data_IF_186388163256
#
_entry.id   IF_186388163256
#
_cell.length_a   1.000
_cell.length_b   1.000
_cell.length_c   1.000
_cell.angle_alpha   90.00
_cell.angle_beta   90.00
_cell.angle_gamma   90.00
#
_symmetry.space_group_name_H-M   'P 1'
#
loop_
_entity.id
_entity.type
_entity.pdbx_description
1 polymer ?
#
# COMPACT_ATOMS: atom_id res chain seq x y z
N UNK A 1 -16.11 49.41 59.79
CA UNK A 1 -14.19 49.69 58.96
C UNK A 1 -15.02 48.57 57.53
N UNK A 2 -15.18 49.73 56.53
CA UNK A 2 -14.87 51.20 56.03
C UNK A 2 -14.55 51.65 54.76
N UNK A 3 -15.74 51.92 54.38
CA UNK A 3 -15.64 52.61 52.45
C UNK A 3 -15.37 52.05 51.59
N UNK A 4 -16.39 51.93 50.54
CA UNK A 4 -16.38 52.71 49.34
C UNK A 4 -15.24 52.25 47.92
N UNK A 5 -15.55 52.52 47.14
CA UNK A 5 -16.26 53.33 46.09
C UNK A 5 -16.91 52.39 44.94
N UNK A 6 -18.18 52.73 44.59
CA UNK A 6 -18.56 52.94 42.87
C UNK A 6 -18.58 54.09 42.05
N UNK A 7 -18.24 53.75 40.37
CA UNK A 7 -18.81 54.75 39.60
C UNK A 7 -19.34 53.60 38.41
N UNK A 8 -20.15 54.82 37.61
CA UNK A 8 -20.73 54.05 36.24
C UNK A 8 -21.29 55.21 35.30
N UNK A 9 -22.10 55.11 34.45
CA UNK A 9 -22.51 56.19 33.15
C UNK A 9 -21.51 57.16 32.60
N UNK A 10 -21.13 57.31 31.38
CA UNK A 10 -22.44 57.07 30.08
C UNK A 10 -22.35 58.18 29.00
N UNK A 11 -23.02 56.73 27.59
CA UNK A 11 -22.92 57.83 26.24
C UNK A 11 -22.95 58.98 26.28
N UNK A 12 -22.32 59.59 25.04
CA UNK A 12 -23.64 60.03 24.06
C UNK A 12 -22.21 60.47 23.12
N UNK A 13 -23.18 60.54 21.27
CA UNK A 13 -23.33 61.17 20.45
C UNK A 13 -21.87 61.89 19.31
N UNK A 14 -21.44 61.30 18.38
CA UNK A 14 -21.84 62.25 17.09
C UNK A 14 -20.80 62.94 16.17
N UNK A 15 -21.11 63.20 15.26
CA UNK A 15 -19.96 63.34 13.85
C UNK A 15 -19.57 65.14 13.13
N UNK A 16 -19.41 65.02 11.69
CA UNK A 16 -18.84 63.60 10.58
C UNK A 16 -17.48 64.51 10.69
N UNK A 17 -16.97 63.90 9.65
CA UNK A 17 -17.09 64.26 7.68
C UNK A 17 -16.38 63.62 6.80
N UNK A 18 -16.89 63.10 6.16
CA UNK A 18 -16.17 62.49 4.28
C UNK A 18 -15.21 62.58 4.47
N UNK A 19 -14.56 61.40 3.22
CA UNK A 19 -14.67 61.67 1.60
C UNK A 19 -14.12 59.54 1.89
N UNK A 20 -14.64 58.80 0.58
CA UNK A 20 -15.22 58.96 -0.81
C UNK A 20 -15.92 57.46 -1.31
N UNK A 21 -16.95 57.63 -2.18
CA UNK A 21 -17.60 56.95 -3.19
C UNK A 21 -16.59 55.35 -2.98
N UNK A 22 -17.60 54.42 -3.74
CA UNK A 22 -18.60 53.84 -4.00
C UNK A 22 -18.83 52.05 -3.59
N UNK A 23 -19.88 51.28 -3.88
CA UNK A 23 -21.62 51.09 -3.76
C UNK A 23 -21.75 50.21 -4.78
N UNK A 24 -21.67 49.21 -4.69
CA UNK A 24 -22.88 47.61 -5.09
C UNK A 24 -22.52 46.71 -4.63
N UNK A 25 -23.68 45.80 -3.75
CA UNK A 25 -25.14 45.96 -3.96
C UNK A 25 -25.56 44.49 -5.45
N UNK A 26 -26.11 43.42 -5.20
CA UNK A 26 -27.65 42.92 -5.73
C UNK A 26 -27.13 41.31 -4.72
N UNK A 27 -28.46 40.72 -5.14
CA UNK A 27 -28.31 39.67 -4.27
C UNK A 27 -29.91 38.12 -5.29
N UNK A 28 -28.99 37.29 -5.19
CA UNK A 28 -30.12 35.99 -5.73
C UNK A 28 -30.04 35.49 -7.13
N UNK A 29 -30.31 34.86 -7.90
CA UNK A 29 -31.15 33.57 -8.16
C UNK A 29 -30.64 32.41 -8.82
N UNK A 30 -31.18 30.96 -8.31
CA UNK A 30 -30.97 29.89 -8.87
C UNK A 30 -32.14 29.39 -10.38
N UNK A 31 -31.23 29.16 -11.33
CA UNK A 31 -32.47 28.15 -12.56
C UNK A 31 -31.49 26.61 -13.12
N UNK A 32 -32.74 25.92 -13.35
CA UNK A 32 -32.44 24.40 -13.81
C UNK A 32 -33.02 24.68 -15.07
N UNK A 33 -32.16 23.66 -16.47
CA UNK A 33 -32.46 24.39 -18.18
C UNK A 33 -33.01 23.45 -18.72
N UNK A 34 -33.55 24.17 -20.00
CA UNK A 34 -34.01 23.90 -21.27
C UNK A 34 -33.49 25.17 -22.17
N UNK A 35 -33.07 24.87 -23.51
CA UNK A 35 -33.43 23.98 -24.46
C UNK A 35 -33.78 24.93 -25.68
N UNK A 36 -33.66 23.60 -26.76
CA UNK A 36 -33.23 23.83 -28.25
C UNK A 36 -33.97 24.94 -28.73
N UNK A 37 -32.57 26.10 -29.59
CA UNK A 37 -33.48 26.24 -31.12
C UNK A 37 -32.03 26.06 -32.44
N UNK A 38 -32.51 26.23 -33.48
CA UNK A 38 -31.57 25.48 -34.46
C UNK A 38 -31.97 26.03 -36.06
N UNK A 39 -30.63 26.98 -36.74
CA UNK A 39 -31.22 27.16 -37.74
C UNK A 39 -29.71 27.84 -38.41
N UNK A 40 -29.23 27.75 -39.43
CA UNK A 40 -29.18 26.68 -40.54
C UNK A 40 -29.10 26.78 -42.17
N UNK A 41 -28.19 27.16 -42.78
CA UNK A 41 -27.78 26.53 -43.86
C UNK A 41 -26.50 27.06 -44.87
N UNK A 42 -25.68 26.16 -44.97
CA UNK A 42 -25.54 25.99 -46.62
C UNK A 42 -24.66 26.70 -47.26
N UNK A 43 -23.85 26.64 -48.51
CA UNK A 43 -23.59 25.32 -48.19
C UNK A 43 -22.16 24.92 -49.53
N UNK A 44 -21.61 24.01 -49.87
CA UNK A 44 -20.61 23.64 -51.07
C UNK A 44 -19.23 22.76 -50.26
N UNK A 45 -18.35 21.85 -50.71
CA UNK A 45 -19.40 20.63 -51.84
C UNK A 45 -18.08 19.70 -51.77
N UNK A 46 -18.24 18.15 -52.02
CA UNK A 46 -18.00 16.66 -52.47
C UNK A 46 -16.22 17.45 -53.30
N UNK A 47 -15.16 16.87 -53.82
CA UNK A 47 -15.07 14.92 -53.02
C UNK A 47 -13.68 14.68 -53.61
N UNK A 48 -12.42 14.25 -53.07
CA UNK A 48 -11.70 13.21 -53.66
C UNK A 48 -10.41 12.48 -53.06
N UNK A 49 -10.26 11.08 -52.94
CA UNK A 49 -9.13 10.73 -52.28
C UNK A 49 -8.30 9.94 -53.13
N UNK A 50 -7.04 10.64 -52.91
CA UNK A 50 -5.44 9.98 -53.40
C UNK A 50 -4.33 9.86 -53.18
N UNK A 51 -3.53 8.75 -52.46
CA UNK A 51 -2.41 9.10 -51.64
C UNK A 51 -1.27 8.68 -52.63
N UNK A 52 -0.30 9.24 -53.72
CA UNK A 52 0.49 9.43 -53.95
C UNK A 52 1.41 10.47 -54.21
N UNK A 53 2.86 9.69 -54.13
CA UNK A 53 4.23 10.43 -53.65
C UNK A 53 4.82 10.81 -54.88
N UNK A 54 5.36 12.02 -55.23
CA UNK A 54 6.81 12.08 -55.77
C UNK A 54 7.01 13.37 -55.72
N UNK A 55 8.84 13.16 -55.21
CA UNK A 55 9.92 14.10 -55.78
C UNK A 55 10.20 15.79 -55.66
N UNK A 56 10.98 15.74 -54.62
CA UNK A 56 12.12 17.03 -55.36
C UNK A 56 11.62 18.42 -55.29
N UNK A 57 11.99 18.85 -53.86
CA UNK A 57 13.34 20.16 -53.51
C UNK A 57 12.73 21.83 -54.17
N UNK A 58 12.33 22.32 -52.71
CA UNK A 58 12.58 23.79 -52.44
C UNK A 58 13.43 23.43 -51.32
N UNK A 59 14.12 24.53 -51.22
CA UNK A 59 15.07 24.50 -49.56
C UNK A 59 14.63 25.48 -48.62
N UNK A 60 15.14 25.09 -47.32
CA UNK A 60 14.80 25.59 -45.86
C UNK A 60 15.37 26.73 -45.64
N UNK A 61 14.87 27.51 -45.13
CA UNK A 61 14.89 28.50 -44.08
C UNK A 61 14.47 28.13 -42.49
N UNK A 62 15.62 27.76 -42.02
CA UNK A 62 15.73 27.90 -40.61
C UNK A 62 14.37 27.94 -39.65
N UNK A 63 13.45 26.77 -38.99
CA UNK A 63 13.36 26.45 -37.68
C UNK A 63 12.96 25.34 -37.33
N UNK A 64 13.08 24.75 -36.07
CA UNK A 64 13.47 23.67 -35.46
C UNK A 64 12.01 22.97 -35.98
N UNK A 65 11.42 21.89 -36.88
CA UNK A 65 10.48 20.97 -37.04
C UNK A 65 10.40 19.96 -35.81
N UNK A 66 9.67 20.08 -34.58
CA UNK A 66 9.85 19.32 -33.68
C UNK A 66 8.15 18.86 -32.84
N UNK A 67 7.41 19.75 -33.18
CA UNK A 67 5.89 19.90 -32.62
C UNK A 67 5.20 19.39 -33.83
N UNK A 68 5.25 19.83 -35.24
CA UNK A 68 4.25 19.51 -35.91
C UNK A 68 3.75 17.93 -35.93
N UNK A 69 4.87 16.83 -36.04
CA UNK A 69 4.78 15.39 -36.02
C UNK A 69 4.34 15.08 -34.48
N UNK A 70 4.60 15.47 -33.65
CA UNK A 70 3.85 15.39 -32.33
C UNK A 70 1.94 15.76 -32.44
N UNK A 71 1.99 16.83 -32.91
CA UNK A 71 0.68 17.14 -33.28
C UNK A 71 -0.38 15.77 -34.43
N UNK A 72 0.32 15.47 -35.11
CA UNK A 72 -0.24 14.71 -35.87
C UNK A 72 -0.49 13.30 -35.21
N UNK A 73 0.62 12.90 -34.67
CA UNK A 73 0.67 11.64 -33.61
C UNK A 73 -0.90 11.29 -32.53
N UNK A 74 -0.62 12.78 -32.29
CA UNK A 74 -1.43 12.50 -31.35
C UNK A 74 -3.10 13.22 -31.22
N UNK A 75 -3.24 13.15 -33.00
CA UNK A 75 -4.59 13.64 -33.40
C UNK A 75 -4.80 12.10 -33.77
N UNK A 76 -4.14 11.31 -34.44
CA UNK A 76 -4.06 10.04 -34.80
C UNK A 76 -4.42 9.68 -33.63
N UNK A 77 -3.94 9.29 -32.56
CA UNK A 77 -4.57 8.39 -31.25
C UNK A 77 -6.11 8.44 -30.76
N UNK A 78 -6.73 9.90 -31.12
CA UNK A 78 -7.85 9.90 -30.59
C UNK A 78 -9.13 9.55 -30.72
N UNK A 79 -8.36 8.39 -32.48
CA UNK A 79 -10.05 8.70 -33.07
C UNK A 79 -10.03 7.15 -33.30
N UNK A 80 -9.85 6.44 -32.35
CA UNK A 80 -9.96 5.02 -32.32
C UNK A 80 -9.83 3.95 -30.90
N UNK A 81 -11.20 3.66 -30.37
CA UNK A 81 -11.31 3.02 -29.54
C UNK A 81 -11.22 1.68 -29.78
N UNK A 82 -10.85 0.80 -28.80
CA UNK A 82 -11.00 -0.77 -28.81
C UNK A 82 -10.03 -1.71 -28.53
N UNK A 83 -8.26 -1.07 -28.67
CA UNK A 83 -7.60 -1.60 -27.95
C UNK A 83 -6.74 -1.61 -26.56
N UNK A 84 -7.85 -0.29 -25.74
CA UNK A 84 -7.87 0.53 -24.73
C UNK A 84 -6.98 -0.79 -23.27
N UNK A 85 -7.89 -2.51 -23.28
CA UNK A 85 -7.39 -3.20 -22.44
C UNK A 85 -5.65 -3.93 -22.81
N UNK A 86 -4.99 -3.31 -24.18
CA UNK A 86 -4.29 -4.06 -24.67
C UNK A 86 -2.85 -3.24 -23.80
N UNK A 87 -3.35 -1.97 -23.94
CA UNK A 87 -2.43 -0.85 -23.82
C UNK A 87 -1.78 -0.98 -22.08
N UNK A 88 -2.98 -1.66 -21.32
CA UNK A 88 -2.89 -1.77 -19.54
C UNK A 88 -1.66 -2.95 -19.83
N UNK A 89 -2.03 -3.96 -20.58
CA UNK A 89 -1.22 -5.19 -20.37
C UNK A 89 0.72 -4.79 -21.21
N UNK A 90 0.72 -4.20 -22.01
CA UNK A 90 2.35 -3.36 -22.35
C UNK A 90 2.67 -2.45 -21.77
N UNK A 91 2.09 -1.19 -21.46
CA UNK A 91 2.56 -0.02 -20.44
C UNK A 91 3.28 -0.90 -19.41
N UNK A 92 2.69 -1.92 -18.47
CA UNK A 92 3.12 -2.62 -17.63
C UNK A 92 4.13 -3.79 -17.84
N UNK A 93 3.50 -4.22 -19.21
CA UNK A 93 4.92 -4.91 -19.31
C UNK A 93 5.94 -5.53 -19.82
N UNK A 94 6.35 -4.14 -20.08
CA UNK A 94 8.14 -3.98 -20.20
C UNK A 94 8.51 -3.21 -18.80
N UNK A 95 7.75 -3.26 -17.74
CA UNK A 95 8.42 -2.59 -16.31
C UNK A 95 8.68 -3.74 -15.57
N UNK A 96 10.26 -3.98 -14.94
CA UNK A 96 10.84 -4.86 -14.14
C UNK A 96 9.55 -5.39 -12.63
N UNK A 97 9.51 -6.66 -12.72
CA UNK A 97 8.26 -6.97 -12.05
C UNK A 97 8.50 -6.32 -10.27
N UNK A 98 9.94 -5.81 -9.85
CA UNK A 98 9.97 -5.25 -8.53
C UNK A 98 9.46 -3.63 -9.32
N UNK A 99 9.60 -3.34 -10.35
CA UNK A 99 8.74 -1.52 -10.52
C UNK A 99 7.25 -1.69 -9.93
N UNK A 100 7.00 -2.61 -11.24
CA UNK A 100 5.60 -3.35 -11.15
C UNK A 100 4.67 -3.56 -9.69
N UNK A 101 5.81 -4.09 -8.89
CA UNK A 101 5.05 -4.47 -7.60
C UNK A 101 5.88 -3.68 -6.35
N UNK A 102 6.61 -2.50 -6.45
CA UNK A 102 6.62 -1.16 -5.76
C UNK A 102 5.65 -0.34 -6.26
N UNK A 103 5.13 0.00 -7.37
CA UNK A 103 4.37 0.27 -7.85
C UNK A 103 3.12 -0.69 -7.50
N UNK A 104 3.09 -2.15 -6.67
CA UNK A 104 1.78 -2.22 -6.11
C UNK A 104 1.82 -2.46 -4.71
N UNK A 105 3.01 -1.63 -3.79
CA UNK A 105 3.12 -1.13 -2.67
C UNK A 105 2.23 -0.33 -2.43
N UNK A 106 2.41 0.80 -3.63
CA UNK A 106 1.59 2.09 -3.72
C UNK A 106 0.02 2.23 -3.97
N UNK A 107 0.06 1.43 -4.73
CA UNK A 107 -0.97 0.63 -5.18
C UNK A 107 -2.44 0.09 -4.53
N UNK A 108 -1.75 0.23 -3.51
CA UNK A 108 -2.80 -0.08 -2.48
C UNK A 108 -3.37 0.73 -1.73
N UNK A 109 -4.91 0.44 -1.72
CA UNK A 109 -5.80 1.53 -0.79
C UNK A 109 -5.89 1.44 0.47
N UNK A 110 -5.91 2.39 1.47
CA UNK A 110 -6.33 2.14 2.81
C UNK A 110 -7.82 2.35 2.51
N UNK A 111 -8.25 3.14 1.76
CA UNK A 111 -10.17 2.97 1.10
C UNK A 111 -10.30 1.83 0.42
N UNK A 112 -10.99 1.47 0.58
CA UNK A 112 -11.43 0.62 -0.33
C UNK A 112 -13.29 0.94 -1.04
N UNK A 113 -14.03 0.88 -2.11
CA UNK A 113 -14.85 1.69 -2.67
C UNK A 113 -15.91 1.11 -1.33
N UNK A 114 -15.97 0.21 -0.79
CA UNK A 114 -17.30 -0.32 0.38
C UNK A 114 -16.56 0.37 1.10
N UNK A 115 -15.34 0.75 2.00
CA UNK A 115 -15.06 1.72 2.66
C UNK A 115 -15.89 3.17 2.67
N UNK A 116 -15.21 3.51 1.41
CA UNK A 116 -16.00 5.15 1.10
C UNK A 116 -17.61 4.79 0.99
N UNK A 117 -17.95 4.58 0.56
CA UNK A 117 -19.28 3.73 0.94
C UNK A 117 -20.00 3.82 2.41
N UNK A 118 -19.33 3.04 3.04
CA UNK A 118 -19.65 2.91 4.65
C UNK A 118 -19.44 4.76 5.33
N UNK A 119 -18.81 5.28 4.97
CA UNK A 119 -18.05 6.77 5.77
C UNK A 119 -19.44 7.54 5.02
N UNK A 120 -19.62 7.54 3.39
CA UNK A 120 -20.46 8.46 3.03
C UNK A 120 -21.91 8.24 3.45
N UNK A 121 -22.26 6.92 3.60
CA UNK A 121 -23.52 6.38 4.46
C UNK A 121 -23.58 6.92 5.74
N UNK A 122 -22.60 7.01 6.91
CA UNK A 122 -22.39 7.49 8.03
C UNK A 122 -22.50 9.09 8.13
N UNK A 123 -22.42 9.42 6.75
CA UNK A 123 -22.18 11.33 6.66
C UNK A 123 -21.31 12.05 6.20
N UNK A 124 -20.18 11.45 6.19
CA UNK A 124 -18.88 11.84 6.27
C UNK A 124 -18.76 12.35 4.63
N UNK A 125 -18.37 13.69 4.48
CA UNK A 125 -17.81 13.79 3.04
C UNK A 125 -16.75 13.34 2.64
N UNK A 126 -16.60 11.84 1.38
CA UNK A 126 -15.50 11.31 0.91
C UNK A 126 -15.01 11.86 -0.62
N UNK A 127 -13.58 12.88 -0.54
CA UNK A 127 -12.64 12.80 -1.51
C UNK A 127 -12.23 12.03 -2.25
N UNK A 128 -11.75 11.63 -3.52
CA UNK A 128 -11.25 10.68 -3.36
C UNK A 128 -10.27 11.27 -4.80
N UNK A 129 -8.84 11.01 -4.85
CA UNK A 129 -8.10 11.77 -6.07
C UNK A 129 -7.77 10.75 -7.14
N UNK A 130 -7.62 11.08 -7.99
CA UNK A 130 -7.32 10.60 -9.63
C UNK A 130 -5.95 10.22 -9.13
N UNK A 131 -6.06 8.59 -9.18
CA UNK A 131 -4.37 8.09 -9.26
C UNK A 131 -4.57 7.36 -10.22
N UNK A 132 -3.62 6.99 -11.46
CA UNK A 132 -3.23 6.20 -11.96
C UNK A 132 -2.86 4.59 -11.81
N UNK A 133 -2.01 4.93 -10.45
CA UNK A 133 -1.37 3.71 -9.63
C UNK A 133 -2.50 3.10 -8.44
N UNK A 134 -3.66 2.96 -8.36
CA UNK A 134 -4.51 2.12 -7.86
C UNK A 134 -5.38 1.00 -8.17
N UNK A 135 -5.34 -0.07 -7.12
CA UNK A 135 -6.08 -0.91 -8.09
C UNK A 135 -7.63 -1.38 -7.32
N UNK A 136 -8.46 -0.25 -7.35
CA UNK A 136 -9.89 0.44 -7.15
C UNK A 136 -9.33 1.62 -8.16
N UNK A 137 -10.20 1.23 -9.06
CA UNK A 137 -10.00 2.23 -10.71
C UNK A 137 -10.71 3.63 -9.71
N UNK A 138 -10.70 4.73 -10.52
CA UNK A 138 -11.48 6.00 -9.99
C UNK A 138 -13.53 5.59 -10.44
N UNK A 139 -13.75 4.92 -11.07
CA UNK A 139 -14.83 4.65 -11.34
C UNK A 139 -15.74 3.93 -10.23
N UNK A 140 -15.04 2.63 -9.62
CA UNK A 140 -15.51 2.22 -8.58
C UNK A 140 -15.80 3.52 -7.53
N UNK A 141 -15.07 4.28 -7.05
CA UNK A 141 -15.41 5.29 -6.12
C UNK A 141 -16.62 5.98 -6.83
N UNK A 142 -16.73 6.21 -7.81
CA UNK A 142 -17.97 7.50 -8.51
C UNK A 142 -19.04 6.70 -8.47
N UNK A 143 -19.51 4.97 -8.57
CA UNK A 143 -19.65 4.52 -8.55
C UNK A 143 -20.65 4.45 -6.91
N UNK A 144 -20.10 4.39 -6.02
CA UNK A 144 -21.00 4.69 -4.45
C UNK A 144 -20.96 5.87 -4.02
N UNK A 145 -20.60 6.96 -4.82
CA UNK A 145 -21.07 8.70 -4.50
C UNK A 145 -19.73 9.44 -4.02
N UNK A 146 -18.61 8.70 -3.96
CA UNK A 146 -17.64 9.67 -2.71
C UNK A 146 -17.06 11.03 -4.61
N UNK A 147 -17.09 12.11 -4.27
CA UNK A 147 -16.29 13.01 -4.91
C UNK A 147 -14.83 13.21 -5.70
N UNK A 148 -15.01 12.68 -6.83
CA UNK A 148 -13.07 13.09 -7.91
C UNK A 148 -12.87 14.10 -7.74
N UNK A 149 -11.84 14.20 -6.99
CA UNK A 149 -10.99 15.37 -7.30
C UNK A 149 -9.34 15.15 -7.74
N UNK A 150 -8.58 16.06 -8.66
CA UNK A 150 -7.33 15.94 -9.01
C UNK A 150 -5.96 15.47 -8.08
N UNK A 151 -5.23 14.25 -8.95
CA UNK A 151 -4.02 13.91 -7.74
C UNK A 151 -3.04 15.53 -7.39
N UNK A 152 -2.93 15.07 -5.73
CA UNK A 152 -2.09 16.78 -5.52
C UNK A 152 -3.05 17.50 -4.95
N UNK A 153 -4.44 17.43 -5.22
CA UNK A 153 -5.05 18.39 -4.88
C UNK A 153 -5.16 18.61 -2.99
N UNK A 154 -5.03 17.98 -2.30
CA UNK A 154 -4.97 17.43 -1.01
C UNK A 154 -4.31 18.69 -0.57
N UNK A 155 -3.29 19.40 -0.90
CA UNK A 155 -1.88 20.05 -0.54
C UNK A 155 -3.14 21.42 -0.33
N UNK A 156 -4.14 21.99 -0.81
CA UNK A 156 -5.10 23.41 -1.65
C UNK A 156 -6.26 22.65 -0.88
N UNK A 157 -6.41 21.62 0.43
CA UNK A 157 -8.06 21.22 0.80
C UNK A 157 -8.17 22.50 1.59
N UNK A 158 -9.37 22.35 2.31
CA UNK A 158 -9.61 23.06 3.85
C UNK A 158 -9.30 22.66 4.56
N UNK A 159 -8.66 23.41 5.50
CA UNK A 159 -7.51 22.57 6.28
C UNK A 159 -8.37 22.12 7.68
N UNK A 160 -9.70 22.03 8.07
CA UNK A 160 -10.98 21.19 8.77
C UNK A 160 -10.69 19.84 8.03
N UNK A 161 -10.19 19.64 6.53
CA UNK A 161 -10.43 18.22 6.06
C UNK A 161 -9.20 17.05 6.73
N UNK A 162 -9.49 15.88 6.49
CA UNK A 162 -8.62 14.76 7.37
C UNK A 162 -8.15 13.88 6.07
N UNK A 163 -6.60 14.40 5.57
CA UNK A 163 -5.75 13.99 4.98
C UNK A 163 -5.62 12.05 4.72
N UNK A 164 -5.77 11.53 4.15
CA UNK A 164 -6.00 10.07 4.56
C UNK A 164 -4.89 9.17 3.20
N UNK A 165 -4.15 9.10 3.33
CA UNK A 165 -3.07 8.47 2.86
C UNK A 165 -2.26 7.16 2.99
N UNK A 166 -1.86 6.11 2.61
CA UNK A 166 -1.51 4.83 3.00
C UNK A 166 0.44 4.92 3.50
N UNK A 167 1.02 5.56 2.26
CA UNK A 167 2.48 5.78 2.61
C UNK A 167 2.99 7.22 2.73
N UNK A 168 4.05 7.38 2.85
CA UNK A 168 5.05 8.53 3.51
C UNK A 168 4.46 9.48 2.31
N UNK A 169 4.86 10.82 2.80
CA UNK A 169 4.78 12.18 1.61
C UNK A 169 5.64 12.05 1.50
N UNK A 170 6.25 12.62 -0.24
CA UNK A 170 7.33 12.81 -0.16
C UNK A 170 7.81 13.92 0.40
N UNK A 171 9.09 13.82 0.57
CA UNK A 171 9.94 14.48 1.47
C UNK A 171 10.66 16.16 0.82
N UNK A 172 9.60 16.46 -0.01
CA UNK A 172 10.15 17.83 -0.55
C UNK A 172 10.26 19.12 0.07
N UNK A 173 9.90 18.91 1.54
CA UNK A 173 9.93 20.50 2.68
C UNK A 173 8.41 21.05 2.28
N UNK A 174 7.42 20.64 2.13
CA UNK A 174 6.30 21.04 2.21
C UNK A 174 5.98 20.92 3.45
N UNK A 175 5.46 22.12 4.02
CA UNK A 175 4.82 22.26 5.27
C UNK A 175 3.38 21.50 5.23
N UNK A 176 3.22 20.61 6.65
CA UNK A 176 1.93 20.38 6.89
C UNK A 176 1.20 20.24 7.52
N UNK A 177 -0.58 21.39 6.98
CA UNK A 177 -1.41 21.69 8.33
C UNK A 177 -2.41 21.63 8.17
N UNK A 178 -2.74 20.59 7.81
CA UNK A 178 -3.58 19.35 8.01
C UNK A 178 -3.74 18.55 9.02
N UNK A 179 -4.82 18.11 9.18
CA UNK A 179 -4.72 16.63 10.31
C UNK A 179 -4.42 15.33 9.25
N UNK A 180 -3.45 14.78 9.32
CA UNK A 180 -2.99 13.41 8.42
C UNK A 180 -3.27 12.04 9.14
N UNK A 181 -3.41 10.84 8.31
CA UNK A 181 -3.27 9.99 8.42
C UNK A 181 -2.81 9.05 7.84
N UNK A 182 -1.86 8.76 7.74
CA UNK A 182 -1.07 7.66 7.01
C UNK A 182 0.36 6.61 8.01
N UNK A 183 0.91 6.26 6.95
CA UNK A 183 1.91 5.91 7.82
C UNK A 183 3.38 7.30 7.16
N UNK A 184 3.87 7.34 8.26
CA UNK A 184 5.11 8.54 8.20
C UNK A 184 5.91 7.58 8.80
N UNK A 185 6.37 6.45 9.54
CA UNK A 185 7.36 6.25 9.67
C UNK A 185 8.51 6.93 10.16
N UNK A 186 8.60 7.89 11.35
CA UNK A 186 9.27 9.21 11.75
C UNK A 186 9.44 8.47 13.09
N UNK A 187 8.37 7.83 14.11
CA UNK A 187 7.93 7.47 15.36
C UNK A 187 9.11 6.54 16.07
N UNK A 188 9.98 5.89 14.74
CA UNK A 188 11.03 4.98 15.01
C UNK A 188 12.79 5.73 15.16
N UNK A 189 12.68 6.58 15.18
CA UNK A 189 13.87 7.83 14.46
C UNK A 189 14.92 7.35 13.71
N UNK A 190 13.86 7.12 12.06
CA UNK A 190 14.75 6.43 10.67
C UNK A 190 15.40 7.17 10.61
N UNK A 191 15.61 7.05 9.27
CA UNK A 191 16.72 8.42 9.27
C UNK A 191 15.78 9.50 8.31
N UNK A 192 15.98 10.96 8.50
CA UNK A 192 15.30 11.91 8.17
C UNK A 192 13.76 12.32 9.11
N UNK A 193 13.81 11.64 10.09
CA UNK A 193 12.65 11.72 11.21
C UNK A 193 12.68 13.16 11.33
N UNK A 194 13.80 13.64 12.13
CA UNK A 194 13.26 14.71 12.77
C UNK A 194 12.51 16.02 11.82
N UNK A 195 13.42 15.74 10.12
CA UNK A 195 13.20 16.57 9.32
C UNK A 195 12.10 16.90 8.83
N UNK A 196 11.48 15.69 8.64
CA UNK A 196 9.67 15.11 8.56
C UNK A 196 8.61 15.88 9.30
N UNK A 197 9.17 15.40 10.89
CA UNK A 197 8.27 15.45 11.57
C UNK A 197 7.83 17.06 12.03
N UNK A 198 8.79 17.56 11.54
CA UNK A 198 8.88 19.17 11.88
C UNK A 198 7.99 19.48 10.81
N UNK A 199 7.47 18.91 9.33
CA UNK A 199 7.19 19.60 8.82
C UNK A 199 5.50 19.51 9.28
N UNK A 200 5.28 18.91 10.55
CA UNK A 200 3.64 18.84 11.04
C UNK A 200 3.97 20.11 12.23
N UNK A 201 4.91 20.42 13.17
CA UNK A 201 5.34 20.65 13.69
C UNK A 201 5.01 22.88 13.34
N UNK A 202 6.30 22.80 12.58
CA UNK A 202 6.12 24.29 11.94
C UNK A 202 4.68 24.38 11.58
N UNK A 203 3.79 24.06 10.94
CA UNK A 203 2.37 24.04 10.30
C UNK A 203 1.52 23.94 11.40
N UNK A 204 1.20 23.54 12.41
CA UNK A 204 0.19 23.30 13.36
C UNK A 204 -0.54 22.38 12.94
N UNK A 205 -0.14 21.51 12.51
CA UNK A 205 -0.29 20.02 11.65
C UNK A 205 -0.30 19.17 13.02
N UNK A 206 -1.50 17.95 12.33
CA UNK A 206 -1.03 16.61 13.32
C UNK A 206 -1.20 15.00 12.57
N UNK A 207 -0.72 14.19 13.27
CA UNK A 207 -0.84 12.72 12.57
C UNK A 207 -0.86 12.36 13.10
N UNK A 208 -2.39 10.85 13.00
CA UNK A 208 -2.33 9.88 13.47
C UNK A 208 -1.82 8.71 12.83
N UNK A 209 -0.64 8.39 13.24
CA UNK A 209 0.22 7.19 12.29
C UNK A 209 -0.52 5.97 12.67
N UNK A 210 -0.76 5.05 11.18
CA UNK A 210 -1.01 4.42 11.14
C UNK A 210 -0.39 2.71 11.37
N UNK A 211 1.09 3.00 12.17
CA UNK A 211 1.90 1.61 12.79
C UNK A 211 1.65 2.18 14.49
N UNK A 212 0.88 3.25 15.08
CA UNK A 212 0.64 3.47 16.54
C UNK A 212 -0.94 3.38 16.94
N UNK A 213 -1.56 3.16 15.49
CA UNK A 213 -2.96 3.41 15.77
C UNK A 213 -3.59 2.02 16.51
N UNK A 214 -4.14 2.03 18.33
CA UNK A 214 -4.18 1.11 18.53
C UNK A 214 -5.63 0.74 19.50
N UNK A 215 -5.77 -0.30 19.66
CA UNK A 215 -6.85 -0.80 20.53
C UNK A 215 -6.44 -0.57 22.17
N UNK A 216 -7.49 -0.54 23.07
CA UNK A 216 -7.45 -0.21 24.44
C UNK A 216 -5.82 -1.47 25.46
N UNK A 217 -5.95 -2.68 24.49
CA UNK A 217 -4.76 -3.47 25.06
C UNK A 217 -3.67 -2.89 24.53
N UNK A 218 -3.23 -2.10 23.50
CA UNK A 218 -1.98 -1.73 22.87
C UNK A 218 -2.41 -2.51 21.12
N UNK A 219 -2.94 -3.22 20.85
CA UNK A 219 -2.65 -4.14 19.85
C UNK A 219 -3.34 -3.09 18.69
N UNK A 220 -2.73 -3.29 17.25
CA UNK A 220 -2.88 -2.17 16.20
C UNK A 220 -4.47 -2.96 15.54
N UNK A 221 -5.18 -1.44 15.24
CA UNK A 221 -5.99 -1.80 14.58
C UNK A 221 -6.08 -2.01 13.62
N UNK A 222 -5.91 -1.67 12.67
CA UNK A 222 -5.42 -2.50 10.89
C UNK A 222 -3.63 -2.80 11.15
N UNK A 223 -3.63 -3.54 10.00
CA UNK A 223 -2.39 -4.35 9.83
C UNK A 223 -2.58 -5.25 8.79
N UNK A 224 -1.51 -5.10 7.64
CA UNK A 224 -2.14 -6.41 6.48
C UNK A 224 -1.62 -7.76 6.52
N UNK A 225 -1.36 -7.98 7.52
CA UNK A 225 -0.51 -9.19 8.27
C UNK A 225 -1.09 -10.89 7.75
N UNK A 226 -2.80 -11.00 7.16
CA UNK A 226 -3.30 -11.92 7.14
C UNK A 226 -2.83 -12.33 5.22
N UNK A 227 -2.79 -11.31 4.71
CA UNK A 227 -1.94 -11.31 3.53
C UNK A 227 -0.72 -11.62 3.09
N UNK A 228 -0.24 -10.99 4.07
CA UNK A 228 1.51 -11.22 4.33
C UNK A 228 1.66 -12.63 4.55
N UNK A 229 1.16 -13.75 5.35
CA UNK A 229 1.08 -14.96 5.23
C UNK A 229 0.59 -15.77 4.39
N UNK A 230 -0.18 -15.12 3.96
CA UNK A 230 -0.85 -15.80 2.94
C UNK A 230 -0.27 -15.72 1.36
N UNK A 231 0.49 -14.74 1.02
CA UNK A 231 1.43 -14.75 0.04
C UNK A 231 2.67 -14.98 0.08
N UNK A 232 3.66 -14.70 1.46
CA UNK A 232 4.34 -15.52 1.76
C UNK A 232 4.54 -17.24 1.37
N UNK A 233 3.15 -18.09 2.17
CA UNK A 233 2.96 -19.05 2.42
C UNK A 233 2.89 -19.63 0.42
N UNK A 234 2.41 -18.88 -0.05
CA UNK A 234 2.08 -19.84 -1.40
C UNK A 234 3.13 -19.36 -2.34
N UNK A 235 4.15 -18.45 -1.99
CA UNK A 235 5.41 -17.91 -2.75
C UNK A 235 6.10 -19.23 -2.37
N UNK A 236 6.21 -19.66 -1.02
CA UNK A 236 6.92 -20.43 -0.97
C UNK A 236 6.91 -22.07 -0.83
N UNK A 237 5.61 -22.39 -0.95
CA UNK A 237 4.81 -23.74 -2.24
C UNK A 237 5.16 -23.33 -3.30
N UNK A 238 5.29 -21.86 -4.36
CA UNK A 238 5.88 -21.95 -5.25
C UNK A 238 7.35 -22.55 -5.45
N UNK A 239 7.96 -22.04 -4.59
CA UNK A 239 9.43 -22.35 -4.26
C UNK A 239 9.89 -23.66 -4.44
N UNK A 240 9.13 -24.33 -2.81
CA UNK A 240 9.63 -25.71 -3.31
C UNK A 240 8.82 -26.80 -4.36
N UNK A 241 7.77 -25.98 -5.12
CA UNK A 241 7.72 -26.98 -5.65
C UNK A 241 8.73 -27.00 -7.27
N UNK A 242 9.00 -25.58 -7.40
CA UNK A 242 9.98 -24.92 -8.57
C UNK A 242 11.22 -26.01 -8.20
N UNK A 243 11.72 -26.37 -7.01
CA UNK A 243 13.17 -26.95 -6.45
C UNK A 243 12.80 -28.40 -6.98
N UNK A 244 12.00 -29.15 -6.96
CA UNK A 244 11.57 -30.60 -6.93
C UNK A 244 10.95 -30.35 -8.51
N UNK A 245 10.92 -29.98 -9.18
CA UNK A 245 10.39 -29.72 -10.83
C UNK A 245 11.63 -29.80 -11.81
N UNK A 246 12.65 -28.39 -11.14
CA UNK A 246 13.69 -27.65 -11.75
C UNK A 246 14.96 -28.13 -10.84
N UNK A 247 15.79 -29.23 -10.12
CA UNK A 247 16.39 -28.96 -9.61
C UNK A 247 17.95 -28.77 -9.62
N UNK A 248 18.31 -27.47 -9.13
CA UNK A 248 19.96 -26.64 -9.44
C UNK A 248 19.56 -25.39 -9.72
N UNK A 249 18.04 -25.46 -10.94
CA UNK A 249 17.59 -24.03 -11.21
C UNK A 249 17.47 -23.03 -10.65
N UNK A 250 17.80 -21.45 -10.69
CA UNK A 250 17.30 -20.54 -9.69
C UNK A 250 15.72 -20.46 -10.01
N UNK A 251 14.96 -20.15 -9.26
CA UNK A 251 13.26 -19.32 -9.56
C UNK A 251 13.32 -18.17 -10.24
N UNK A 252 12.51 -17.92 -11.47
CA UNK A 252 12.73 -16.84 -11.82
C UNK A 252 11.36 -15.45 -11.24
N UNK A 253 11.06 -14.56 -12.09
CA UNK A 253 10.16 -13.67 -11.35
C UNK A 253 8.92 -14.50 -10.62
N UNK A 254 8.66 -13.51 -9.88
CA UNK A 254 7.00 -14.03 -8.95
C UNK A 254 6.09 -13.65 -9.82
N UNK A 255 5.46 -15.13 -10.26
CA UNK A 255 4.28 -15.01 -10.83
C UNK A 255 3.19 -13.41 -10.73
N UNK A 256 2.70 -12.39 -11.18
CA UNK A 256 1.48 -11.73 -11.43
C UNK A 256 0.31 -12.00 -11.43
N UNK A 257 -0.62 -11.80 -10.57
CA UNK A 257 -1.63 -12.37 -10.19
C UNK A 257 -3.20 -11.33 -10.32
N UNK A 258 -4.12 -11.72 -10.63
CA UNK A 258 -5.36 -10.28 -10.61
C UNK A 258 -6.16 -10.63 -9.38
N UNK A 259 -5.75 -12.12 -8.54
CA UNK A 259 -6.39 -12.29 -7.38
C UNK A 259 -5.95 -13.50 -6.56
N UNK A 260 -6.24 -13.79 -5.07
CA UNK A 260 -5.98 -14.27 -4.17
C UNK A 260 -6.74 -15.64 -5.20
N UNK A 261 -7.82 -15.66 -5.61
CA UNK A 261 -8.11 -16.71 -5.88
C UNK A 261 -6.80 -17.42 -7.07
N UNK A 262 -6.49 -16.55 -8.28
CA UNK A 262 -5.33 -16.78 -9.10
C UNK A 262 -4.46 -17.39 -8.53
N UNK A 263 -3.46 -16.66 -7.68
CA UNK A 263 -2.91 -17.20 -6.96
C UNK A 263 -2.91 -18.64 -6.50
N UNK A 264 -3.79 -19.01 -5.72
CA UNK A 264 -4.47 -19.98 -5.06
C UNK A 264 -4.26 -21.23 -6.10
N UNK A 265 -5.26 -21.28 -6.89
CA UNK A 265 -5.01 -22.16 -8.28
C UNK A 265 -3.40 -22.54 -9.11
N UNK A 266 -2.62 -21.30 -9.18
CA UNK A 266 -1.51 -21.53 -9.51
C UNK A 266 -0.24 -22.11 -8.88
N UNK A 267 -0.93 -21.91 -7.41
CA UNK A 267 0.07 -22.41 -6.40
C UNK A 267 -0.12 -23.99 -6.47
N UNK A 268 -1.11 -24.26 -6.22
CA UNK A 268 -2.18 -25.59 -6.73
C UNK A 268 -1.80 -26.48 -7.92
N UNK A 269 -1.66 -25.88 -8.85
CA UNK A 269 -1.35 -26.67 -10.31
C UNK A 269 0.49 -26.72 -10.14
N UNK A 270 1.35 -26.22 -9.30
CA UNK A 270 2.39 -26.24 -9.33
C UNK A 270 2.83 -27.14 -8.20
N UNK A 271 2.43 -26.88 -7.14
CA UNK A 271 2.30 -28.23 -6.08
C UNK A 271 1.49 -29.17 -6.22
N UNK A 272 0.63 -29.77 -7.27
CA UNK A 272 0.01 -31.07 -7.66
C UNK A 272 1.12 -31.58 -8.63
N UNK A 273 2.11 -31.21 -9.69
CA UNK A 273 3.16 -31.50 -10.36
C UNK A 273 4.55 -31.57 -9.79
N UNK A 274 4.89 -30.85 -8.48
CA UNK A 274 6.01 -31.43 -7.72
C UNK A 274 5.45 -32.27 -7.12
N UNK A 275 4.26 -32.66 -6.08
CA UNK A 275 3.83 -33.81 -5.84
C UNK A 275 4.02 -35.24 -6.17
N UNK A 276 3.93 -34.92 -7.84
CA UNK A 276 3.92 -36.18 -8.18
C UNK A 276 5.35 -36.64 -8.65
N UNK A 277 6.17 -35.14 -9.02
CA UNK A 277 7.46 -35.70 -8.44
C UNK A 277 7.89 -36.28 -6.64
N UNK A 278 7.40 -35.69 -6.40
CA UNK A 278 7.80 -36.17 -4.65
C UNK A 278 7.05 -37.41 -3.70
N UNK A 279 7.09 -38.22 -5.17
CA UNK A 279 6.20 -39.92 -4.45
C UNK A 279 4.53 -39.87 -4.08
N UNK A 280 3.81 -38.65 -4.79
CA UNK A 280 3.14 -38.24 -4.00
C UNK A 280 2.27 -37.78 -2.60
N UNK A 281 3.63 -37.30 -2.39
CA UNK A 281 3.68 -36.54 -1.11
C UNK A 281 3.64 -35.02 -1.09
N UNK A 282 2.64 -34.37 -0.18
CA UNK A 282 2.60 -32.89 -0.31
C UNK A 282 3.56 -32.78 0.78
N UNK A 283 4.38 -31.05 0.91
CA UNK A 283 5.13 -30.90 1.80
C UNK A 283 4.34 -30.31 3.20
N UNK A 284 5.16 -31.32 4.02
CA UNK A 284 5.05 -30.71 5.71
C UNK A 284 5.60 -29.43 5.81
N UNK A 285 4.64 -28.29 6.54
CA UNK A 285 4.71 -26.83 6.40
C UNK A 285 4.87 -27.18 8.28
N UNK A 286 6.00 -26.19 8.82
CA UNK A 286 6.34 -25.29 9.67
C UNK A 286 5.46 -23.60 9.98
N UNK A 287 4.36 -23.36 10.60
CA UNK A 287 4.13 -22.15 11.02
C UNK A 287 4.48 -21.49 12.28
N UNK A 288 5.37 -21.16 12.42
CA UNK A 288 5.71 -20.00 13.74
C UNK A 288 5.21 -18.57 14.02
N UNK A 289 4.16 -18.71 14.80
CA UNK A 289 3.03 -17.50 15.50
C UNK A 289 1.94 -17.71 14.47
N UNK A 290 1.35 -19.22 14.76
CA UNK A 290 0.27 -19.78 14.15
C UNK A 290 -1.39 -18.72 14.94
N UNK A 291 -1.24 -18.19 15.88
CA UNK A 291 -2.47 -17.89 16.45
C UNK A 291 -2.35 -16.30 15.69
N UNK A 292 -1.14 -15.78 15.24
CA UNK A 292 -1.45 -14.56 14.73
C UNK A 292 -2.24 -14.29 13.78
N UNK A 293 -2.66 -12.94 12.72
CA UNK A 293 -2.65 -12.69 11.45
C UNK A 293 -2.23 -13.46 10.47
N UNK A 294 -1.01 -13.38 10.79
CA UNK A 294 -0.17 -13.85 9.53
C UNK A 294 -0.26 -15.52 9.49
N UNK A 295 0.07 -15.63 11.37
CA UNK A 295 -0.10 -17.11 10.90
C UNK A 295 -1.45 -18.05 10.26
N UNK A 296 -2.57 -17.37 10.87
CA UNK A 296 -3.94 -17.94 10.23
C UNK A 296 -3.91 -17.49 8.18
N UNK A 297 -3.05 -16.43 8.14
CA UNK A 297 -3.16 -16.48 6.58
C UNK A 297 -2.04 -17.18 5.88
N UNK A 298 -1.08 -18.12 6.84
CA UNK A 298 0.09 -18.39 5.73
C UNK A 298 -0.68 -20.10 6.14
N UNK A 299 -1.22 -20.52 7.48
CA UNK A 299 -2.32 -22.11 7.26
C UNK A 299 -3.28 -22.13 6.27
N UNK A 300 -4.01 -20.72 5.85
CA UNK A 300 -4.95 -20.50 4.98
C UNK A 300 -4.62 -20.95 3.54
N UNK A 301 -3.51 -20.58 3.09
CA UNK A 301 -2.50 -20.72 1.57
C UNK A 301 -2.77 -22.05 1.96
N UNK A 302 -1.91 -22.60 2.80
CA UNK A 302 -1.87 -24.27 2.83
C UNK A 302 -2.85 -24.81 2.82
N UNK A 303 -3.71 -24.59 3.26
CA UNK A 303 -5.16 -25.67 3.94
C UNK A 303 -6.08 -25.20 2.39
N UNK A 304 -5.91 -24.19 1.49
CA UNK A 304 -5.94 -23.97 0.52
C UNK A 304 -6.08 -24.84 -0.69
N UNK A 305 -5.07 -24.95 -0.82
CA UNK A 305 -4.44 -26.20 -1.71
C UNK A 305 -4.43 -27.22 -1.19
N UNK A 306 -5.13 -28.19 0.24
CA UNK A 306 -5.28 -29.05 0.30
C UNK A 306 -3.59 -29.96 1.22
N UNK A 307 -2.76 -28.71 1.50
CA UNK A 307 -1.89 -28.74 1.87
C UNK A 307 -2.17 -29.18 4.02
N UNK A 308 -2.26 -30.52 4.50
CA UNK A 308 -2.27 -30.65 6.29
C UNK A 308 -1.42 -30.86 7.05
N UNK A 309 -0.29 -31.45 6.89
CA UNK A 309 1.08 -31.60 7.30
C UNK A 309 1.72 -30.02 7.81
N UNK A 310 0.98 -29.38 8.88
CA UNK A 310 0.94 -28.63 8.95
C UNK A 310 1.49 -28.51 10.83
N UNK A 311 2.66 -28.09 11.24
CA UNK A 311 3.19 -27.84 12.37
C UNK A 311 2.87 -26.07 12.70
N UNK A 312 1.35 -26.15 13.68
CA UNK A 312 0.81 -24.60 14.08
C UNK A 312 1.20 -24.21 15.39
N UNK A 313 2.45 -23.41 15.40
CA UNK A 313 3.25 -23.35 16.58
C UNK A 313 3.26 -21.64 16.93
N UNK A 314 3.27 -21.84 18.52
CA UNK A 314 3.18 -20.18 19.21
C UNK A 314 4.29 -20.28 19.93
N UNK A 315 3.50 -18.99 20.86
CA UNK A 315 4.51 -18.79 22.03
C UNK A 315 4.69 -19.99 22.85
N UNK A 316 3.71 -20.92 22.97
CA UNK A 316 3.32 -22.10 24.02
C UNK A 316 5.00 -22.89 23.25
N UNK A 317 4.57 -23.21 22.51
CA UNK A 317 6.54 -23.94 21.30
C UNK A 317 7.40 -23.11 21.69
N UNK A 318 7.40 -21.70 21.18
CA UNK A 318 8.48 -21.34 21.42
C UNK A 318 9.28 -20.80 22.31
N UNK A 319 8.94 -21.29 23.27
CA UNK A 319 8.60 -20.55 25.09
C UNK A 319 10.24 -21.29 25.89
N UNK A 320 10.48 -22.88 24.44
CA UNK A 320 11.03 -24.02 25.13
C UNK A 320 12.75 -23.11 24.33
N UNK A 321 12.83 -22.38 23.83
CA UNK A 321 14.11 -21.65 23.28
C UNK A 321 14.35 -22.36 22.21
N UNK A 322 14.75 -21.97 21.26
CA UNK A 322 15.75 -22.77 19.87
C UNK A 322 17.16 -23.05 19.99
N UNK A 323 17.65 -23.59 18.92
CA UNK A 323 17.39 -24.22 17.72
C UNK A 323 16.12 -25.14 18.13
N UNK A 324 15.33 -25.38 16.97
CA UNK A 324 14.04 -26.36 16.76
C UNK A 324 14.48 -27.31 15.48
N UNK A 325 14.50 -28.61 16.15
CA UNK A 325 14.83 -29.95 15.31
C UNK A 325 13.69 -29.77 14.42
N UNK A 326 12.28 -29.07 14.70
CA UNK A 326 11.32 -29.31 14.13
C UNK A 326 10.99 -28.33 12.73
N UNK A 327 12.05 -27.49 12.34
CA UNK A 327 11.79 -26.33 11.52
C UNK A 327 13.41 -27.35 10.29
N UNK A 328 14.45 -27.79 10.68
CA UNK A 328 15.14 -28.83 9.94
C UNK A 328 14.61 -30.21 9.63
N UNK A 329 13.29 -30.74 9.98
CA UNK A 329 12.49 -31.91 9.91
C UNK A 329 11.27 -31.04 9.07
N UNK A 330 11.04 -30.33 9.28
CA UNK A 330 9.66 -29.82 8.05
C UNK A 330 10.43 -29.15 6.18
N UNK A 331 9.29 -29.65 5.44
CA UNK A 331 10.44 -29.62 4.00
C UNK A 331 10.17 -27.42 3.98
N UNK A 332 8.97 -27.01 4.63
CA UNK A 332 8.94 -25.42 4.80
C UNK A 332 8.70 -24.79 5.84
N UNK A 333 9.27 -23.36 6.08
CA UNK A 333 9.39 -22.89 7.47
C UNK A 333 8.93 -21.77 7.24
N UNK A 334 7.39 -21.07 7.69
CA UNK A 334 7.38 -19.88 7.56
C UNK A 334 7.29 -19.24 8.75
N UNK A 335 7.72 -17.79 9.14
CA UNK A 335 8.04 -17.49 10.22
C UNK A 335 7.22 -16.14 10.10
N UNK A 336 5.87 -15.88 11.08
CA UNK A 336 5.03 -14.87 11.47
C UNK A 336 5.50 -13.96 12.62
N UNK A 337 6.25 -14.17 13.14
CA UNK A 337 7.20 -13.71 14.67
C UNK A 337 7.88 -12.29 14.11
N UNK A 338 7.73 -11.42 14.75
CA UNK A 338 8.58 -10.11 14.52
C UNK A 338 8.92 -10.06 16.25
N UNK A 339 10.25 -9.70 16.26
CA UNK A 339 11.10 -9.57 17.50
C UNK A 339 11.22 -8.08 18.29
N UNK A 340 11.15 -7.22 17.04
CA UNK A 340 11.67 -6.01 17.25
C UNK A 340 13.23 -5.80 18.71
N UNK A 341 13.30 -5.04 19.52
CA UNK A 341 14.24 -5.09 20.71
C UNK A 341 14.05 -6.68 21.46
N UNK A 342 13.28 -7.50 21.12
CA UNK A 342 13.52 -8.60 22.12
C UNK A 342 14.47 -9.86 21.37
N UNK A 343 15.42 -9.51 22.22
CA UNK A 343 16.66 -10.90 22.21
C UNK A 343 15.60 -12.16 22.89
N UNK A 344 15.35 -13.62 21.74
CA UNK A 344 15.52 -14.95 22.49
C UNK A 344 16.41 -15.66 21.60
N UNK A 345 16.46 -16.78 21.92
CA UNK A 345 17.25 -17.72 21.24
C UNK A 345 16.98 -17.90 19.85
N UNK A 346 17.81 -18.26 18.44
CA UNK A 346 16.93 -18.44 17.53
C UNK A 346 16.10 -19.52 17.38
N UNK A 347 15.46 -19.41 16.03
CA UNK A 347 14.64 -20.46 16.03
C UNK A 347 15.23 -21.54 15.19
N UNK A 348 15.92 -21.21 14.41
CA UNK A 348 17.07 -22.38 13.92
C UNK A 348 18.51 -21.50 13.80
N UNK A 349 19.77 -22.04 13.61
CA UNK A 349 21.10 -21.59 13.16
C UNK A 349 22.03 -22.68 11.43
N UNK A 350 22.81 -21.72 11.64
CA UNK A 350 23.33 -22.71 10.28
C UNK A 350 23.87 -24.35 10.92
N UNK A 351 24.23 -24.49 12.47
CA UNK A 351 24.50 -25.75 12.52
C UNK A 351 23.53 -26.58 12.55
N UNK A 352 22.23 -25.85 13.35
CA UNK A 352 20.82 -26.97 13.01
C UNK A 352 20.57 -26.95 11.68
N UNK A 353 21.04 -26.82 10.31
CA UNK A 353 20.25 -26.72 9.40
C UNK A 353 21.32 -27.66 8.59
N UNK A 354 22.84 -27.73 8.52
CA UNK A 354 24.16 -28.53 8.15
C UNK A 354 23.90 -30.14 8.39
N UNK A 355 22.78 -30.53 7.48
CA UNK A 355 22.61 -31.86 7.84
C UNK A 355 22.57 -32.65 6.74
N UNK A 356 22.97 -33.81 6.35
CA UNK A 356 22.78 -34.46 4.87
C UNK A 356 21.11 -34.94 4.58
N UNK A 357 21.13 -35.22 5.81
CA UNK A 357 19.13 -35.28 5.90
C UNK A 357 18.11 -34.67 5.87
N UNK A 358 18.46 -33.44 6.33
CA UNK A 358 17.96 -32.04 6.50
C UNK A 358 16.49 -32.39 5.28
N UNK A 359 15.33 -32.32 5.72
CA UNK A 359 14.27 -32.02 4.95
C UNK A 359 13.97 -30.58 4.36
N UNK A 360 13.97 -29.55 5.08
CA UNK A 360 13.60 -28.09 4.90
C UNK A 360 14.58 -27.31 3.87
N UNK A 361 13.58 -27.08 2.81
CA UNK A 361 14.07 -26.83 1.10
C UNK A 361 13.70 -25.34 1.34
N UNK A 362 13.00 -24.96 2.00
CA UNK A 362 12.34 -23.36 1.75
C UNK A 362 11.98 -22.59 3.06
N UNK A 363 12.62 -21.29 3.59
CA UNK A 363 12.22 -20.47 4.70
C UNK A 363 11.57 -19.64 3.92
N UNK A 364 10.59 -18.90 4.84
CA UNK A 364 9.79 -17.86 4.17
C UNK A 364 9.85 -16.86 5.47
N UNK A 365 10.48 -15.91 5.41
CA UNK A 365 10.38 -15.11 6.67
C UNK A 365 9.19 -13.96 6.50
N UNK A 366 8.10 -13.69 6.77
CA UNK A 366 7.22 -12.79 6.35
C UNK A 366 7.58 -12.01 7.39
N UNK A 367 8.29 -11.98 8.81
CA UNK A 367 8.50 -10.60 9.56
C UNK A 367 10.39 -10.50 9.08
N UNK A 368 10.98 -10.19 8.12
CA UNK A 368 11.56 -10.42 7.62
C UNK A 368 12.88 -8.83 8.02
N UNK A 369 13.74 -9.25 9.14
CA UNK A 369 14.82 -7.76 9.48
C UNK A 369 15.88 -8.39 9.21
N UNK A 370 16.50 -8.69 8.36
CA UNK A 370 17.91 -8.82 8.15
C UNK A 370 18.93 -8.12 8.78
N UNK A 371 18.98 -7.02 8.85
CA UNK A 371 19.33 -6.00 9.43
C UNK A 371 19.35 -6.28 11.18
N UNK A 372 18.81 -6.31 11.88
CA UNK A 372 18.15 -6.89 13.44
C UNK A 372 19.04 -7.92 13.74
N UNK A 373 19.76 -7.09 15.23
CA UNK A 373 20.84 -8.34 15.91
C UNK A 373 19.47 -9.25 16.65
N UNK A 374 18.59 -8.96 16.78
CA UNK A 374 17.57 -9.92 17.11
C UNK A 374 16.70 -10.61 16.23
N UNK A 375 17.23 -11.04 14.96
CA UNK A 375 16.38 -11.95 13.92
C UNK A 375 16.51 -13.21 14.35
N UNK A 376 15.29 -13.50 14.73
CA UNK A 376 15.43 -15.24 14.79
C UNK A 376 15.70 -16.16 13.76
N UNK A 377 16.29 -15.92 12.66
CA UNK A 377 16.48 -17.07 11.87
C UNK A 377 17.70 -16.63 11.26
N UNK A 378 19.00 -15.98 11.94
CA UNK A 378 20.15 -15.90 11.92
C UNK A 378 21.31 -16.64 10.52
N UNK A 379 20.35 -16.35 9.51
CA UNK A 379 21.14 -17.69 8.39
C UNK A 379 21.05 -16.54 7.18
N UNK A 380 20.56 -15.65 7.23
CA UNK A 380 20.08 -14.62 5.77
C UNK A 380 20.65 -13.36 6.16
N UNK A 381 21.30 -12.37 4.97
CA UNK A 381 21.74 -11.04 5.83
C UNK A 381 20.93 -10.23 4.14
N UNK A 382 20.53 -10.52 3.47
CA UNK A 382 19.63 -9.47 2.43
C UNK A 382 18.35 -9.87 2.19
N UNK A 383 17.95 -8.49 1.25
CA UNK A 383 16.41 -9.08 1.43
C UNK A 383 16.64 -10.05 -0.50
N UNK A 384 15.18 -10.81 -0.44
CA UNK A 384 14.57 -10.79 -1.97
C UNK A 384 13.55 -9.76 -2.50
N UNK A 385 13.31 -9.92 -3.52
CA UNK A 385 12.17 -8.92 -4.14
C UNK A 385 11.56 -9.82 -5.29
N UNK A 386 10.46 -9.31 -5.85
CA UNK A 386 9.61 -9.86 -6.76
C UNK A 386 10.25 -10.42 -8.16
N UNK A 387 11.17 -10.01 -8.11
CA UNK A 387 12.28 -10.03 -9.53
C UNK A 387 13.02 -11.23 -9.08
N UNK A 388 13.73 -10.84 -7.61
CA UNK A 388 14.90 -12.40 -7.42
C UNK A 388 14.04 -12.80 -6.21
N UNK A 389 13.39 -13.76 -6.11
CA UNK A 389 12.23 -14.07 -4.92
C UNK A 389 12.95 -15.26 -3.80
N UNK A 390 14.21 -15.07 -4.06
CA UNK A 390 15.15 -16.37 -3.38
C UNK A 390 16.34 -15.65 -2.65
N UNK A 391 16.89 -16.07 -1.96
CA UNK A 391 18.19 -15.23 -1.87
C UNK A 391 18.88 -17.09 -1.35
N UNK A 392 19.93 -17.23 -1.22
CA UNK A 392 20.80 -18.32 -0.51
C UNK A 392 20.85 -18.32 1.27
N UNK A 393 21.37 -19.11 1.93
CA UNK A 393 21.86 -18.69 3.03
C UNK A 393 23.32 -18.39 2.61
N UNK A 394 23.74 -17.43 3.97
CA UNK A 394 24.74 -16.29 4.12
C UNK A 394 26.06 -17.05 4.21
N UNK A 395 26.01 -18.64 4.92
CA UNK A 395 27.14 -19.53 4.66
C UNK A 395 27.02 -20.75 4.36
N UNK A 396 27.39 -22.01 3.96
CA UNK A 396 27.33 -22.82 3.16
C UNK A 396 26.51 -23.45 4.52
N UNK A 397 25.56 -24.33 3.78
CA UNK A 397 24.87 -25.36 4.64
C UNK A 397 24.78 -26.95 3.96
N UNK A 398 25.21 -28.11 4.69
CA UNK A 398 25.03 -29.16 4.12
C UNK A 398 23.69 -29.50 3.88
N UNK A 399 23.39 -30.79 3.21
CA UNK A 399 22.43 -31.05 2.78
C UNK A 399 21.45 -30.75 1.38
N UNK A 400 20.22 -30.82 1.10
CA UNK A 400 19.27 -30.54 -0.41
C UNK A 400 19.39 -28.45 -0.27
N UNK A 401 19.34 -28.17 -1.55
CA UNK A 401 19.22 -26.32 -1.37
C UNK A 401 18.43 -26.09 -0.43
N UNK A 402 18.90 -24.93 -0.24
CA UNK A 402 17.78 -24.33 0.90
C UNK A 402 17.99 -23.11 0.04
N UNK A 403 15.96 -21.91 0.17
CA UNK A 403 16.34 -20.90 -0.72
C UNK A 403 15.03 -20.11 0.55
N UNK A 404 15.63 -18.88 0.36
CA UNK A 404 15.16 -17.87 1.98
C UNK A 404 14.17 -16.70 1.04
N UNK A 405 13.24 -16.58 1.49
CA UNK A 405 12.19 -15.72 0.78
C UNK A 405 12.23 -14.60 2.13
N UNK A 406 12.42 -13.39 1.99
CA UNK A 406 12.96 -12.37 2.74
C UNK A 406 12.16 -11.26 1.79
N UNK A 407 10.72 -10.74 1.49
CA UNK A 407 10.42 -10.18 0.88
C UNK A 407 9.72 -8.98 1.87
N UNK A 408 10.09 -7.78 2.19
CA UNK A 408 9.32 -6.79 3.30
C UNK A 408 7.92 -6.36 2.99
N UNK A 409 7.31 -6.85 1.83
CA UNK A 409 6.02 -6.31 1.11
C UNK A 409 5.02 -7.29 0.06
N UNK A 410 5.33 -8.48 0.86
CA UNK A 410 4.30 -9.88 0.20
C UNK A 410 2.81 -9.44 0.11
N UNK A 411 2.18 -8.64 0.59
CA UNK A 411 0.66 -8.15 0.75
C UNK A 411 0.39 -7.87 -0.96
N UNK A 412 1.26 -7.35 -1.61
CA UNK A 412 1.34 -6.58 -2.91
C UNK A 412 0.91 -7.78 -4.11
N UNK A 413 1.65 -8.54 -3.51
CA UNK A 413 1.11 -10.24 -4.73
C UNK A 413 -0.38 -9.97 -4.48
N UNK A 414 -1.51 -9.77 -3.76
CA UNK A 414 -2.72 -9.66 -3.72
C UNK A 414 -2.65 -8.19 -3.13
N UNK A 415 -3.06 -7.18 -3.96
CA UNK A 415 -3.07 -5.39 -3.35
C UNK A 415 -4.45 -5.22 -3.41
N UNK A 416 -5.53 -6.08 -3.60
CA UNK A 416 -6.80 -5.88 -3.80
C UNK A 416 -7.25 -6.28 -2.33
N UNK A 417 -7.15 -7.69 -2.16
CA UNK A 417 -8.07 -8.35 -1.46
C UNK A 417 -6.91 -7.76 0.13
N UNK A 418 -5.71 -7.51 0.50
CA UNK A 418 -4.93 -6.93 1.11
C UNK A 418 -5.64 -5.36 1.63
N UNK A 419 -6.21 -4.88 0.70
CA UNK A 419 -6.57 -3.39 0.64
C UNK A 419 -8.03 -3.72 1.28
N UNK A 420 -8.57 -4.51 0.89
CA UNK A 420 -9.83 -4.97 1.29
C UNK A 420 -9.98 -4.85 2.71
N UNK A 421 -8.99 -6.29 3.35
CA UNK A 421 -9.43 -6.38 4.33
C UNK A 421 -8.80 -4.98 5.34
N UNK A 422 -7.54 -4.67 4.97
CA UNK A 422 -6.33 -3.84 5.96
C UNK A 422 -8.44 -2.24 6.45
N UNK A 423 -8.74 -2.44 5.22
CA UNK A 423 -9.72 -0.94 5.13
C UNK A 423 -11.01 -1.52 6.00
N UNK A 424 -11.60 -2.79 5.86
CA UNK A 424 -12.21 -3.45 7.05
C UNK A 424 -12.11 -3.36 8.44
N UNK A 425 -10.58 -3.68 8.21
CA UNK A 425 -9.90 -3.68 9.78
C UNK A 425 -10.01 -1.79 10.44
N UNK A 426 -9.45 -0.95 9.58
CA UNK A 426 -9.48 0.25 9.60
C UNK A 426 -10.97 1.15 9.73
N UNK A 427 -11.90 0.91 9.38
CA UNK A 427 -13.28 1.12 9.00
C UNK A 427 -13.90 1.34 10.76
N UNK A 428 -14.14 0.68 11.75
CA UNK A 428 -14.87 0.99 12.66
C UNK A 428 -14.15 1.88 13.23
N UNK A 429 -12.63 2.61 13.06
CA UNK A 429 -12.11 3.82 14.04
C UNK A 429 -12.14 5.06 13.00
N UNK A 430 -12.22 4.78 11.84
CA UNK A 430 -12.59 5.87 10.54
C UNK A 430 -14.00 6.34 10.93
N UNK A 431 -14.95 5.44 11.52
CA UNK A 431 -16.68 5.92 11.62
C UNK A 431 -16.80 7.22 12.69
N UNK A 432 -15.36 6.64 13.58
CA UNK A 432 -15.83 7.78 14.94
C UNK A 432 -14.45 9.06 14.80
N UNK A 433 -14.38 9.53 13.64
CA UNK A 433 -13.23 10.10 13.49
C UNK A 433 -14.05 11.61 13.89
N UNK A 434 -15.52 11.88 13.84
CA UNK A 434 -16.16 13.08 14.22
C UNK A 434 -15.81 13.68 15.61
N UNK A 435 -16.13 12.09 16.28
CA UNK A 435 -15.72 12.35 18.33
C UNK A 435 -14.17 11.89 18.09
N UNK A 436 -13.34 12.12 17.45
CA UNK A 436 -11.74 11.84 18.21
C UNK A 436 -10.97 12.66 18.73
N UNK A 437 -11.87 13.46 19.56
CA UNK A 437 -11.19 14.45 20.26
C UNK A 437 -11.98 13.67 21.88
N UNK A 438 -12.80 12.54 21.80
CA UNK A 438 -13.16 11.82 23.03
C UNK A 438 -12.64 10.22 22.36
N UNK A 439 -12.84 10.08 21.42
CA UNK A 439 -12.55 8.23 20.98
C UNK A 439 -11.12 7.97 21.82
N UNK A 440 -11.01 6.91 22.11
CA UNK A 440 -9.80 6.54 22.97
C UNK A 440 -8.67 6.03 21.83
N UNK A 441 -9.34 6.11 21.00
CA UNK A 441 -8.06 5.58 19.96
C UNK A 441 -7.32 6.63 19.15
N UNK A 442 -8.14 7.65 18.94
CA UNK A 442 -7.47 8.75 18.19
C UNK A 442 -6.91 9.54 19.53
N UNK A 443 -7.28 9.90 20.70
CA UNK A 443 -6.75 10.32 21.82
C UNK A 443 -5.12 9.35 22.01
N UNK A 444 -5.27 8.28 21.81
CA UNK A 444 -3.55 7.61 21.82
C UNK A 444 -2.87 7.62 20.95
N UNK A 445 -3.37 7.89 19.58
CA UNK A 445 -2.52 8.38 18.47
C UNK A 445 -2.00 10.02 18.45
N UNK A 446 -2.88 10.61 18.91
CA UNK A 446 -2.50 12.33 19.33
C UNK A 446 -1.30 12.22 20.37
N UNK A 447 -1.58 11.65 21.38
CA UNK A 447 -0.48 12.15 22.81
C UNK A 447 0.55 11.16 21.69
N UNK A 448 0.64 10.36 21.58
CA UNK A 448 2.00 9.54 20.88
C UNK A 448 2.68 10.83 20.10
N UNK A 449 1.86 11.24 19.33
CA UNK A 449 2.44 12.41 17.92
C UNK A 449 3.21 13.52 18.85
N UNK A 450 2.27 13.99 19.95
CA UNK A 450 2.65 15.22 20.84
C UNK A 450 3.72 14.83 21.43
N UNK A 451 4.02 13.84 22.29
CA UNK A 451 5.45 13.00 22.49
C UNK A 451 6.29 13.09 21.42
N UNK A 452 6.43 12.47 20.40
CA UNK A 452 7.16 12.41 19.46
C UNK A 452 7.43 13.95 18.74
N UNK A 453 6.77 14.91 18.66
CA UNK A 453 7.10 15.93 18.80
C UNK A 453 8.07 17.08 19.93
N UNK A 454 7.43 16.61 21.02
CA UNK A 454 8.64 16.76 22.00
C UNK A 454 10.27 16.24 22.35
N UNK A 455 10.16 15.58 21.40
CA UNK A 455 11.45 14.93 20.91
C UNK A 455 12.65 15.64 19.91
N UNK A 456 11.91 17.03 19.08
CA UNK A 456 12.28 17.47 18.33
C UNK A 456 13.71 18.33 18.94
N UNK A 457 15.02 18.33 18.14
CA UNK A 457 16.16 18.76 18.26
C UNK A 457 16.29 20.35 18.23
#
# INVERSE_FOLDING_TARGET
MGRHSSSSYSFRSAPPNRNIVRRWKHQIIFTRPRGFYFLGNKAKVKTISSVVSNEKTGLVYNFKARYTLHVIMAAALWASNGLSLSYASTTFGSMPNETRAISLALVNAMVSPATAKALLDAGYTVRVEESPDRIYKIDEFRDVGAEIVPAGSWVNAPKEDIILGLKEIEANGTLLPHTYIHFAHVFKKQSGWATELSRFANADGLLYDLEFLTDEDGRRVAAFGYWAGYAGTALALLSWAHQLLNPGVPQGPVPVVDSASALTELVKGKVDAARSANHGALPRLIVIGALGRCGKGAIAAAEAIGVSDILKWDIAETSKGGPFTEVASSDIFVNCVYLGSHKIPPFTTFEALSAPDRRLRVICDVSCDPNSENNPIPVYSSYSSFENPTVPASEQIDGPELRIIAIDHLPTMVARESSDEYSSLLLPSLLTLDRRNTEGVWQRAERIFRERVAELP
#
